data_IF_822820944236
#
_entry.id   IF_822820944236
#
_cell.length_a   1.000
_cell.length_b   1.000
_cell.length_c   1.000
_cell.angle_alpha   90.00
_cell.angle_beta   90.00
_cell.angle_gamma   90.00
#
_symmetry.space_group_name_H-M   'P 1'
#
loop_
_entity.id
_entity.type
_entity.pdbx_description
1 polymer ?
#
# COMPACT_ATOMS: atom_id res chain seq x y z
N UNK A 1 -1.13 16.80 32.51
CA UNK A 1 -0.57 17.49 31.29
C UNK A 1 0.65 17.31 31.73
N UNK A 2 1.68 16.76 31.02
CA UNK A 2 3.22 16.36 31.02
C UNK A 2 3.56 16.02 29.51
N UNK A 3 3.50 16.32 28.53
CA UNK A 3 4.99 17.14 28.75
C UNK A 3 5.92 16.77 27.05
N UNK A 4 5.04 15.16 26.86
CA UNK A 4 5.67 14.22 25.55
C UNK A 4 4.63 13.77 25.08
N UNK A 5 3.29 14.00 23.82
CA UNK A 5 2.94 12.97 23.28
C UNK A 5 4.36 12.13 23.03
N UNK A 6 4.85 11.04 23.23
CA UNK A 6 5.65 9.81 23.18
C UNK A 6 5.21 9.71 21.78
N UNK A 7 5.06 9.93 20.64
CA UNK A 7 4.62 9.57 19.18
C UNK A 7 5.38 7.82 18.95
N UNK A 8 4.83 7.38 18.04
CA UNK A 8 5.60 6.12 18.01
C UNK A 8 6.54 6.36 16.92
N UNK A 9 6.60 7.33 16.34
CA UNK A 9 8.08 7.48 15.42
C UNK A 9 9.25 7.66 16.65
N UNK A 10 9.12 8.75 17.66
CA UNK A 10 9.67 8.70 18.03
C UNK A 10 10.70 7.83 19.50
N UNK A 11 9.59 7.20 19.68
CA UNK A 11 9.52 5.43 20.22
C UNK A 11 10.78 4.88 19.44
N UNK A 12 10.55 4.82 18.17
CA UNK A 12 11.09 4.07 17.59
C UNK A 12 12.89 4.91 16.54
N UNK A 13 12.03 5.81 16.72
CA UNK A 13 13.85 6.97 17.06
C UNK A 13 14.57 6.08 17.83
N UNK A 14 14.35 6.69 19.47
CA UNK A 14 14.83 6.07 20.68
C UNK A 14 15.57 4.56 20.47
N UNK A 15 15.11 3.84 20.11
CA UNK A 15 15.26 2.36 20.25
C UNK A 15 15.72 2.16 19.07
N UNK A 16 16.18 2.65 18.00
CA UNK A 16 16.48 1.98 16.63
C UNK A 16 17.53 3.29 16.05
N UNK A 17 17.22 4.36 16.59
CA UNK A 17 18.43 5.43 15.71
C UNK A 17 16.91 6.31 14.69
N UNK A 18 17.29 7.68 14.13
CA UNK A 18 16.90 8.03 13.40
C UNK A 18 17.09 7.78 12.01
N UNK A 19 17.85 7.16 12.02
CA UNK A 19 18.19 6.40 10.21
C UNK A 19 17.39 5.73 9.90
N UNK A 20 17.11 4.58 11.18
CA UNK A 20 16.10 3.48 11.09
C UNK A 20 14.65 4.02 11.06
N UNK A 21 14.22 4.46 11.68
CA UNK A 21 13.12 5.94 11.45
C UNK A 21 12.60 5.97 9.74
N UNK A 22 13.51 6.67 9.34
CA UNK A 22 13.73 7.24 7.89
C UNK A 22 13.90 6.31 6.92
N UNK A 23 14.48 4.68 7.00
CA UNK A 23 14.13 3.77 6.07
C UNK A 23 12.98 2.88 6.69
N UNK A 24 12.12 3.00 7.72
CA UNK A 24 10.92 2.55 7.90
C UNK A 24 9.67 3.51 6.80
N UNK A 25 10.50 4.67 6.98
CA UNK A 25 9.13 5.87 6.29
C UNK A 25 9.12 5.41 5.59
N UNK A 26 10.30 5.68 4.33
CA UNK A 26 10.70 5.04 3.06
C UNK A 26 10.04 4.26 2.67
N UNK A 27 10.06 2.97 3.50
CA UNK A 27 9.75 1.74 2.85
C UNK A 27 8.22 1.94 3.17
N UNK A 28 6.92 2.43 3.74
CA UNK A 28 6.07 2.98 3.64
C UNK A 28 5.59 3.72 2.49
N UNK A 29 6.01 4.71 2.25
CA UNK A 29 6.20 5.64 1.29
C UNK A 29 6.42 4.60 -0.31
N UNK A 30 7.08 3.58 -0.38
CA UNK A 30 7.55 2.96 -1.21
C UNK A 30 6.47 2.00 -2.17
N UNK A 31 5.81 1.61 -0.51
CA UNK A 31 4.41 0.45 -1.57
C UNK A 31 3.39 1.58 -2.22
N UNK A 32 3.47 2.90 -1.70
CA UNK A 32 2.88 3.82 -1.73
C UNK A 32 2.55 4.59 -3.51
N UNK A 33 3.99 4.53 -3.77
CA UNK A 33 4.77 5.03 -5.03
C UNK A 33 4.17 3.84 -6.09
N UNK A 34 4.77 2.57 -5.49
CA UNK A 34 4.33 0.96 -6.37
C UNK A 34 3.09 0.71 -6.27
N UNK A 35 1.73 1.37 -5.85
CA UNK A 35 0.65 1.57 -6.02
C UNK A 35 -0.04 2.38 -7.20
N UNK A 36 0.98 3.96 -6.52
CA UNK A 36 0.80 5.02 -8.12
C UNK A 36 0.88 4.75 -9.31
N UNK A 37 2.15 4.08 -9.33
CA UNK A 37 3.12 3.48 -10.30
C UNK A 37 2.00 2.56 -10.93
N UNK A 38 1.12 1.45 -10.42
CA UNK A 38 0.32 0.78 -10.98
C UNK A 38 -1.02 1.59 -11.48
N UNK A 39 -1.52 2.31 -10.78
CA UNK A 39 -2.50 3.38 -11.19
C UNK A 39 -2.22 3.71 -12.35
N UNK A 40 -1.60 4.75 -12.69
CA UNK A 40 -1.09 5.20 -13.69
C UNK A 40 -1.25 4.13 -14.98
N UNK A 41 -0.22 2.86 -14.65
CA UNK A 41 -0.49 1.74 -15.64
C UNK A 41 -1.98 0.80 -16.15
N UNK A 42 -2.40 0.83 -15.57
CA UNK A 42 -3.99 0.60 -15.12
C UNK A 42 -4.67 1.66 -15.51
N UNK A 43 -4.75 2.49 -16.14
CA UNK A 43 -5.77 3.74 -16.79
C UNK A 43 -6.55 2.73 -18.01
N UNK A 44 -7.99 2.27 -17.96
CA UNK A 44 -8.87 2.11 -18.63
C UNK A 44 -9.11 0.41 -18.39
N UNK A 45 -8.44 0.03 -16.94
CA UNK A 45 -9.13 -0.93 -16.70
C UNK A 45 -9.59 -1.77 -15.49
N UNK A 46 -10.46 -2.36 -15.50
CA UNK A 46 -11.16 -2.71 -14.27
C UNK A 46 -10.48 -2.58 -12.64
N UNK A 47 -9.32 -2.98 -12.63
CA UNK A 47 -8.23 -2.54 -11.52
C UNK A 47 -7.79 -1.13 -11.04
N UNK A 48 -8.03 -0.62 -12.28
CA UNK A 48 -7.69 0.94 -11.95
C UNK A 48 -8.58 1.84 -10.65
N UNK A 49 -10.07 1.18 -10.56
CA UNK A 49 -10.90 1.48 -9.52
C UNK A 49 -10.80 1.20 -8.20
N UNK A 50 -9.65 -0.19 -8.05
CA UNK A 50 -9.06 -0.32 -6.92
C UNK A 50 -8.12 0.02 -6.64
N UNK A 51 -7.15 0.39 -7.46
CA UNK A 51 -5.68 0.63 -7.36
C UNK A 51 -6.01 2.60 -6.81
N UNK A 52 -6.75 3.28 -7.25
CA UNK A 52 -7.28 3.82 -6.79
C UNK A 52 -7.81 4.61 -5.33
N UNK A 53 -8.86 3.37 -5.26
CA UNK A 53 -9.42 3.26 -3.68
C UNK A 53 -7.94 3.13 -2.61
N UNK A 54 -7.11 2.13 -3.11
CA UNK A 54 -6.12 2.00 -2.28
C UNK A 54 -5.31 3.29 -2.02
N UNK A 55 -5.01 3.62 -3.28
CA UNK A 55 -4.11 5.56 -3.25
C UNK A 55 -4.73 6.36 -2.36
N UNK A 56 -6.09 6.41 -2.40
CA UNK A 56 -6.87 7.56 -1.39
C UNK A 56 -6.71 7.04 -0.14
N UNK A 57 -6.96 5.98 0.46
CA UNK A 57 -7.12 5.52 1.56
C UNK A 57 -5.31 5.40 1.90
N UNK A 58 -4.02 5.02 1.22
CA UNK A 58 -2.84 5.14 2.04
C UNK A 58 -2.84 6.89 1.78
N UNK A 59 -3.24 7.63 1.29
CA UNK A 59 -3.21 9.26 1.30
C UNK A 59 -3.93 9.55 2.71
N UNK A 60 -5.03 8.62 2.95
CA UNK A 60 -5.65 9.69 4.10
C UNK A 60 -4.98 9.20 5.29
N UNK A 61 -4.31 7.70 5.70
CA UNK A 61 -3.53 7.16 6.79
C UNK A 61 -1.94 8.06 6.54
N UNK A 62 -1.38 8.54 5.72
CA UNK A 62 -0.48 9.02 5.75
C UNK A 62 -0.76 10.54 6.02
N UNK A 63 -1.69 11.55 5.44
CA UNK A 63 -1.55 12.55 5.74
C UNK A 63 -2.16 13.49 7.18
N UNK A 64 -2.88 12.19 7.56
CA UNK A 64 -3.54 12.30 9.46
C UNK A 64 -2.40 11.75 10.16
N UNK A 65 -2.72 11.86 11.35
CA UNK A 65 -2.28 11.72 12.79
C UNK A 65 -2.81 10.17 12.69
N UNK A 66 -3.61 9.54 11.68
CA UNK A 66 -3.89 8.16 11.66
C UNK A 66 -3.14 7.22 11.23
N UNK A 67 -1.90 7.38 10.87
CA UNK A 67 -0.65 6.52 10.86
C UNK A 67 -0.06 6.22 11.83
N UNK A 68 -0.27 7.21 12.99
CA UNK A 68 0.61 6.89 14.45
C UNK A 68 -0.62 5.69 15.18
N UNK A 69 -1.49 5.76 14.61
CA UNK A 69 -3.04 4.82 15.18
C UNK A 69 -3.07 3.84 14.89
N UNK A 70 -2.79 3.77 13.38
CA UNK A 70 -2.48 2.41 12.77
C UNK A 70 -1.31 2.19 13.14
N UNK A 71 -0.30 2.40 13.56
CA UNK A 71 0.68 1.76 14.10
C UNK A 71 0.72 1.11 15.17
N UNK A 72 0.12 2.13 16.07
CA UNK A 72 -0.22 1.38 17.88
C UNK A 72 -1.03 0.46 17.46
N UNK A 73 -2.12 0.08 16.97
CA UNK A 73 -2.51 -0.94 16.95
C UNK A 73 -2.85 -1.65 16.41
N UNK A 74 -2.23 -3.36 16.37
CA UNK A 74 -1.92 -4.65 15.81
C UNK A 74 -2.96 -5.25 15.09
N UNK A 75 -4.28 -4.52 15.19
CA UNK A 75 -5.09 -5.40 14.35
C UNK A 75 -5.28 -4.39 12.74
N UNK A 76 -5.13 -2.75 12.80
CA UNK A 76 -5.27 -1.91 11.72
C UNK A 76 -3.63 -2.20 11.19
N UNK A 77 -2.58 -2.58 12.38
CA UNK A 77 -0.80 -2.93 11.35
C UNK A 77 -1.27 -3.56 10.55
N UNK A 78 -2.22 -5.11 10.93
CA UNK A 78 -2.30 -6.33 10.32
C UNK A 78 -3.36 -6.05 8.69
N UNK A 79 -4.34 -4.96 8.82
CA UNK A 79 -4.94 -4.32 7.79
C UNK A 79 -3.75 -3.81 6.76
N UNK A 80 -3.05 -2.36 7.13
CA UNK A 80 -2.43 -2.57 6.24
C UNK A 80 -1.20 -3.18 5.88
N UNK A 81 -0.76 -3.99 6.73
CA UNK A 81 0.15 -5.42 5.72
C UNK A 81 -0.58 -5.69 4.79
N UNK A 82 -1.87 -6.67 5.11
CA UNK A 82 -2.93 -6.56 4.11
C UNK A 82 -2.72 -6.53 2.62
N UNK A 83 -3.26 -4.63 2.83
CA UNK A 83 -3.11 -3.64 1.88
C UNK A 83 -1.91 -3.30 1.09
N UNK A 84 -0.74 -3.65 1.96
CA UNK A 84 0.68 -3.93 0.97
C UNK A 84 0.56 -5.39 0.26
N UNK A 85 0.21 -6.48 0.51
CA UNK A 85 0.52 -7.90 0.21
C UNK A 85 -0.75 -7.62 -1.61
N UNK A 86 -1.85 -7.27 -1.35
CA UNK A 86 -2.53 -6.25 -2.26
C UNK A 86 -1.52 -5.82 -3.50
N UNK A 87 -1.43 -4.51 -2.86
CA UNK A 87 -0.33 -3.67 -4.02
C UNK A 87 0.78 -4.55 -4.77
N UNK A 88 1.41 -5.95 -4.18
CA UNK A 88 2.36 -6.74 -4.37
C UNK A 88 2.08 -7.40 -5.97
N UNK A 89 0.91 -8.01 -5.12
CA UNK A 89 0.09 -9.31 -6.02
C UNK A 89 -0.91 -8.50 -7.13
N UNK A 90 -1.36 -7.05 -6.95
CA UNK A 90 -2.06 -6.65 -8.32
C UNK A 90 -1.60 -7.13 -10.13
N UNK A 91 0.08 -6.28 -10.08
CA UNK A 91 0.28 -6.72 -11.37
C UNK A 91 0.69 -8.18 -11.80
N UNK A 92 0.51 -8.49 -11.06
CA UNK A 92 1.15 -10.13 -11.29
C UNK A 92 -0.59 -11.24 -11.51
N UNK A 93 -1.64 -10.72 -10.85
CA UNK A 93 -3.35 -10.90 -11.05
C UNK A 93 -3.44 -10.87 -12.38
N UNK A 94 -3.41 -9.39 -13.06
CA UNK A 94 -3.69 -8.86 -13.94
C UNK A 94 -3.00 -9.36 -15.41
N UNK A 95 -1.76 -9.59 -15.25
CA UNK A 95 -1.14 -10.56 -16.34
C UNK A 95 -1.96 -11.92 -16.38
N UNK A 96 -1.85 -12.66 -15.19
CA UNK A 96 -2.97 -13.93 -15.84
C UNK A 96 -4.08 -13.73 -15.93
N UNK A 97 -4.61 -12.48 -15.85
CA UNK A 97 -6.17 -11.89 -16.45
C UNK A 97 -5.86 -11.84 -17.86
N UNK A 98 -5.02 -11.35 -18.26
CA UNK A 98 -4.99 -10.87 -19.63
C UNK A 98 -4.53 -12.57 -20.65
N UNK A 99 -3.52 -13.27 -20.31
CA UNK A 99 -3.54 -14.57 -20.32
C UNK A 99 -4.45 -15.13 -20.98
N UNK A 100 -5.35 -15.56 -19.93
CA UNK A 100 -6.43 -16.16 -19.78
C UNK A 100 -8.15 -15.51 -20.73
N UNK A 101 -8.06 -14.32 -20.62
CA UNK A 101 -9.00 -14.09 -21.66
C UNK A 101 -8.13 -14.05 -22.98
N UNK A 102 -6.82 -14.17 -23.46
CA UNK A 102 -5.97 -14.43 -24.95
C UNK A 102 -6.51 -16.15 -25.27
N UNK A 103 -6.44 -16.73 -24.24
CA UNK A 103 -6.56 -18.58 -24.76
C UNK A 103 -8.18 -18.88 -24.83
N UNK A 104 -9.32 -18.04 -24.13
CA UNK A 104 -10.37 -17.84 -24.11
C UNK A 104 -10.88 -17.53 -25.59
N UNK A 105 -10.12 -16.41 -26.13
CA UNK A 105 -11.00 -15.64 -27.58
C UNK A 105 -10.31 -17.13 -28.51
N UNK A 106 -9.00 -17.87 -28.61
CA UNK A 106 -8.59 -18.85 -29.01
C UNK A 106 -9.58 -20.07 -29.49
N UNK A 107 -9.88 -20.46 -28.22
CA UNK A 107 -10.88 -21.44 -28.55
C UNK A 107 -12.59 -21.32 -28.85
N UNK A 108 -13.03 -20.21 -29.04
CA UNK A 108 -14.58 -19.45 -29.76
C UNK A 108 -14.10 -19.17 -31.43
N UNK A 109 -12.79 -19.22 -31.66
CA UNK A 109 -12.70 -18.72 -33.24
C UNK A 109 -11.97 -19.76 -34.18
N UNK A 110 -12.03 -21.24 -33.84
CA UNK A 110 -11.79 -21.98 -34.24
C UNK A 110 -13.09 -23.44 -34.26
#
# INVERSE_FOLDING_TARGET
KNGLVETIYLMIAAETGWHNLVVFLIMLFWFYFRNFASYIKYRNTDIHYLTIGIAGGLLGIYLQSSLEWVLKQTNNFYQLMMVFAIIVVLPKLERRYKILQRKRSIYYAG
#
